data_IF_561730441035
#
_entry.id   IF_561730441035
#
_cell.length_a   1.000
_cell.length_b   1.000
_cell.length_c   1.000
_cell.angle_alpha   90.00
_cell.angle_beta   90.00
_cell.angle_gamma   90.00
#
_symmetry.space_group_name_H-M   'P 1'
#
loop_
_entity.id
_entity.type
_entity.pdbx_description
1 polymer ?
#
# COMPACT_ATOMS: atom_id res chain seq x y z
N UNK A 1 -2.32 -4.43 -12.19
CA UNK A 1 -1.42 -4.02 -11.20
C UNK A 1 -1.88 -4.10 -9.88
N UNK A 2 -0.45 -5.27 -9.77
CA UNK A 2 -0.71 -5.41 -7.22
C UNK A 2 -0.06 -4.04 -6.98
N UNK A 3 -1.47 -4.26 -5.66
CA UNK A 3 -0.92 -2.55 -4.85
C UNK A 3 -1.17 -3.17 -3.90
N UNK A 4 0.06 -2.58 -2.42
CA UNK A 4 -0.37 -3.18 -1.04
C UNK A 4 -1.44 -1.39 -0.59
N UNK A 5 -2.62 -1.67 0.17
CA UNK A 5 -3.10 -0.49 0.63
C UNK A 5 -2.84 -0.74 2.39
N UNK A 6 -2.09 0.59 2.25
CA UNK A 6 -2.16 0.69 4.03
C UNK A 6 -3.49 0.86 4.70
N UNK A 7 -3.61 0.18 6.13
CA UNK A 7 -4.78 0.14 6.79
C UNK A 7 -5.47 1.14 6.97
N UNK A 8 -4.83 3.04 7.05
CA UNK A 8 -5.31 4.19 7.16
C UNK A 8 -6.65 4.23 5.65
N UNK A 9 -5.75 3.69 4.84
CA UNK A 9 -6.28 3.38 3.17
C UNK A 9 -7.65 2.90 2.98
N UNK A 10 -7.75 1.95 4.04
CA UNK A 10 -8.66 0.96 4.00
C UNK A 10 -9.74 1.11 5.34
N UNK A 11 -9.32 1.80 6.20
CA UNK A 11 -10.26 2.47 7.49
C UNK A 11 -11.28 3.95 6.49
N UNK A 12 -10.46 4.40 5.64
CA UNK A 12 -10.62 5.39 4.93
C UNK A 12 -12.00 5.35 3.78
N UNK A 13 -11.32 4.02 2.83
CA UNK A 13 -12.42 3.69 2.50
C UNK A 13 -14.14 3.02 2.69
N UNK A 14 -13.96 2.88 3.99
CA UNK A 14 -15.36 1.86 4.63
C UNK A 14 -16.04 3.38 5.47
N UNK A 15 -14.83 4.35 5.52
CA UNK A 15 -16.08 5.48 6.59
C UNK A 15 -16.30 6.58 5.52
N UNK A 16 -15.90 6.42 4.24
CA UNK A 16 -16.41 7.57 2.97
C UNK A 16 -16.24 6.23 1.18
N UNK A 17 -17.76 6.04 1.69
CA UNK A 17 -17.74 5.51 0.04
C UNK A 17 -17.99 6.18 -1.22
N UNK A 18 -18.15 7.36 -1.18
CA UNK A 18 -17.37 7.79 -2.07
C UNK A 18 -15.98 8.68 -2.81
N UNK A 19 -14.94 8.47 -1.46
CA UNK A 19 -13.61 9.07 -1.57
C UNK A 19 -13.01 7.76 -2.92
N UNK A 20 -11.46 8.35 -2.78
CA UNK A 20 -10.53 7.99 -3.79
C UNK A 20 -10.37 6.27 -3.12
N UNK A 21 -10.01 6.16 -1.95
CA UNK A 21 -9.82 5.07 -1.15
C UNK A 21 -10.90 3.91 -1.76
N UNK A 22 -12.41 4.36 -1.30
CA UNK A 22 -13.10 3.62 -1.79
C UNK A 22 -13.29 2.79 -2.71
N UNK A 23 -13.17 4.21 -4.04
CA UNK A 23 -13.11 3.81 -5.63
C UNK A 23 -11.97 2.62 -5.84
N UNK A 24 -10.72 2.99 -5.28
CA UNK A 24 -9.73 1.83 -5.60
C UNK A 24 -10.25 0.49 -4.81
N UNK A 25 -10.90 0.01 -3.78
CA UNK A 25 -11.40 -1.31 -3.43
C UNK A 25 -12.40 -1.40 -4.26
N UNK A 26 -13.17 -1.12 -4.97
CA UNK A 26 -14.32 -1.10 -6.24
C UNK A 26 -13.37 -2.08 -7.02
N UNK A 27 -12.55 -1.05 -7.44
CA UNK A 27 -11.35 -1.56 -8.51
C UNK A 27 -10.68 -2.94 -8.21
N UNK A 28 -10.31 -3.47 -6.83
CA UNK A 28 -10.17 -4.74 -6.14
C UNK A 28 -11.12 -5.69 -6.43
N UNK A 29 -12.50 -5.66 -6.07
CA UNK A 29 -13.49 -5.88 -5.88
C UNK A 29 -13.50 -6.77 -7.26
N UNK A 30 -13.64 -6.02 -8.48
CA UNK A 30 -13.42 -6.33 -10.05
C UNK A 30 -11.87 -7.12 -10.13
N UNK A 31 -10.95 -7.39 -9.72
CA UNK A 31 -10.10 -8.54 -9.80
C UNK A 31 -8.79 -7.50 -10.43
N UNK A 32 -9.51 -6.44 -10.75
CA UNK A 32 -7.90 -5.64 -11.87
C UNK A 32 -7.15 -5.63 -10.37
N UNK A 33 -6.94 -5.57 -9.42
CA UNK A 33 -5.65 -5.18 -8.44
C UNK A 33 -5.61 -6.44 -6.99
N UNK A 34 -5.11 -7.10 -6.92
CA UNK A 34 -4.73 -7.90 -5.80
C UNK A 34 -4.28 -7.20 -4.46
N UNK A 35 -5.19 -7.37 -3.32
CA UNK A 35 -4.60 -6.63 -2.12
C UNK A 35 -3.95 -7.58 -1.00
N UNK A 36 -2.92 -7.60 -0.60
CA UNK A 36 -2.57 -8.60 0.44
C UNK A 36 -2.69 -8.39 1.62
N UNK A 37 -3.96 -8.62 2.76
CA UNK A 37 -4.18 -8.47 3.62
C UNK A 37 -3.22 -9.08 4.80
N UNK A 38 -2.78 -9.69 4.70
CA UNK A 38 -1.91 -10.30 5.34
C UNK A 38 -0.23 -9.65 6.23
N UNK A 39 -0.21 -8.83 7.08
CA UNK A 39 0.98 -8.54 7.59
C UNK A 39 1.50 -9.18 8.69
N UNK A 40 1.11 -10.75 8.92
CA UNK A 40 1.33 -11.37 10.27
C UNK A 40 2.93 -12.94 9.33
N UNK A 41 3.78 -12.20 9.13
CA UNK A 41 5.22 -13.18 9.13
C UNK A 41 6.42 -12.37 8.18
N UNK A 42 6.23 -10.51 7.65
CA UNK A 42 7.22 -10.08 7.20
C UNK A 42 8.42 -9.69 7.79
N UNK A 43 8.55 -10.90 9.16
CA UNK A 43 9.96 -10.35 9.83
C UNK A 43 10.91 -11.48 9.34
N UNK A 44 11.20 -10.72 7.81
CA UNK A 44 12.77 -11.73 7.38
C UNK A 44 13.48 -10.64 7.93
N UNK A 45 14.42 -11.84 8.65
CA UNK A 45 15.77 -11.06 9.74
C UNK A 45 16.61 -10.79 8.71
N UNK A 46 16.02 -9.39 8.73
CA UNK A 46 17.05 -8.07 8.31
C UNK A 46 16.68 -6.64 9.01
N UNK A 47 17.61 -5.94 8.86
CA UNK A 47 18.02 -5.02 9.60
C UNK A 47 16.94 -3.79 9.23
N UNK A 48 15.93 -3.34 10.15
CA UNK A 48 15.03 -2.47 9.94
C UNK A 48 15.28 -1.51 8.92
N UNK A 49 14.67 -0.97 8.05
CA UNK A 49 14.64 0.43 7.30
C UNK A 49 14.30 1.39 7.58
N UNK A 50 12.88 1.31 8.28
CA UNK A 50 12.27 2.39 9.12
C UNK A 50 12.37 2.35 10.27
N UNK A 51 12.40 3.48 10.70
CA UNK A 51 12.22 4.13 12.19
C UNK A 51 10.92 3.30 12.87
N UNK A 52 9.49 3.25 12.21
CA UNK A 52 8.62 2.98 12.50
C UNK A 52 8.28 1.27 12.07
N UNK A 53 8.00 0.41 13.29
CA UNK A 53 7.50 -0.90 13.22
C UNK A 53 6.49 -0.93 12.26
N UNK A 54 5.67 -0.37 12.69
CA UNK A 54 3.92 -0.60 11.74
C UNK A 54 4.36 -0.30 10.20
N UNK A 55 4.98 0.57 10.19
CA UNK A 55 5.54 1.66 8.87
C UNK A 55 6.48 0.10 7.95
N UNK A 56 7.29 -0.40 8.69
CA UNK A 56 8.10 -1.87 7.99
C UNK A 56 7.32 -2.60 7.46
N UNK A 57 6.28 -3.16 8.82
CA UNK A 57 5.72 -4.64 8.68
C UNK A 57 4.62 -4.18 7.77
N UNK A 58 4.00 -3.08 7.24
CA UNK A 58 3.95 -2.63 5.57
C UNK A 58 4.41 -2.50 4.24
N UNK A 59 5.82 -2.12 4.73
CA UNK A 59 6.77 -1.78 3.59
C UNK A 59 6.92 -3.37 3.34
N UNK A 60 7.14 -4.06 4.19
CA UNK A 60 7.49 -5.60 3.80
C UNK A 60 6.78 -6.15 3.55
N UNK A 61 4.88 -6.33 3.91
CA UNK A 61 4.04 -6.40 2.73
C UNK A 61 4.23 -6.43 1.47
N UNK A 62 4.37 -5.32 0.83
CA UNK A 62 4.31 -4.40 -0.37
C UNK A 62 5.96 -5.23 -1.23
N UNK A 63 6.65 -5.21 -0.61
CA UNK A 63 7.76 -5.80 -1.18
C UNK A 63 7.89 -7.47 -1.40
N UNK A 64 7.70 -8.19 -0.38
CA UNK A 64 7.38 -9.98 -0.58
C UNK A 64 6.02 -9.94 -1.20
N UNK A 65 4.73 -9.32 -1.19
CA UNK A 65 3.89 -9.01 -2.04
C UNK A 65 4.39 -8.96 -3.79
N UNK A 66 5.31 -8.41 -3.87
CA UNK A 66 5.98 -7.57 -5.39
C UNK A 66 4.75 -7.06 -5.79
N UNK A 67 4.65 -6.22 -5.06
CA UNK A 67 3.43 -5.28 -5.61
C UNK A 67 4.57 -4.06 -6.29
N UNK A 68 3.91 -3.16 -7.20
CA UNK A 68 4.22 -2.50 -7.85
C UNK A 68 4.17 -0.86 -6.75
N UNK A 69 3.14 -0.60 -5.66
CA UNK A 69 2.96 0.22 -5.06
C UNK A 69 2.40 -0.16 -3.95
N UNK A 70 2.67 1.23 -2.96
CA UNK A 70 2.30 0.79 -1.66
C UNK A 70 1.39 2.35 -1.74
N UNK A 71 0.11 2.09 -1.32
CA UNK A 71 -0.84 3.13 -0.98
C UNK A 71 -0.82 3.79 0.47
N UNK A 72 -0.73 4.91 0.74
CA UNK A 72 -0.72 5.43 1.73
C UNK A 72 -0.99 6.36 1.76
N UNK A 73 -1.58 7.31 3.02
CA UNK A 73 -1.41 8.71 3.35
C UNK A 73 -0.31 9.22 4.07
N UNK A 74 0.45 8.54 4.79
CA UNK A 74 2.14 9.16 5.48
C UNK A 74 3.07 8.48 4.58
N UNK A 75 3.50 9.12 3.31
CA UNK A 75 4.27 9.17 2.29
C UNK A 75 5.56 9.47 3.21
N UNK A 76 5.83 10.64 3.80
CA UNK A 76 7.09 10.88 4.73
C UNK A 76 7.56 10.01 5.72
N UNK A 77 6.56 9.32 6.28
CA UNK A 77 7.38 7.93 7.38
C UNK A 77 7.40 6.90 6.44
N UNK A 78 7.82 6.67 5.22
CA UNK A 78 8.34 6.07 4.21
C UNK A 78 9.99 6.67 3.53
N UNK A 79 10.19 7.55 3.67
CA UNK A 79 10.68 8.67 2.76
C UNK A 79 11.46 8.05 1.67
N UNK A 80 12.81 7.42 0.99
CA UNK A 80 13.05 7.20 -0.27
C UNK A 80 13.36 5.34 -0.14
N UNK A 81 13.05 5.04 1.15
CA UNK A 81 12.77 3.20 1.23
C UNK A 81 12.29 2.55 0.36
N UNK A 82 10.92 2.64 -0.09
CA UNK A 82 10.52 2.15 -0.55
C UNK A 82 10.36 1.96 -2.59
N UNK A 83 11.24 2.94 -2.91
CA UNK A 83 11.55 3.08 -4.36
C UNK A 83 12.87 2.71 -4.32
N UNK A 84 13.92 2.62 -3.28
CA UNK A 84 15.47 1.65 -3.53
C UNK A 84 14.84 0.05 -3.37
N UNK A 85 13.54 -0.12 -3.20
CA UNK A 85 12.72 -1.67 -2.92
C UNK A 85 11.84 -1.97 -4.37
N UNK A 86 12.15 -1.02 -4.94
CA UNK A 86 11.24 -1.43 -6.32
C UNK A 86 9.48 -0.83 -5.91
N UNK A 87 9.21 -0.51 -5.17
CA UNK A 87 7.60 -0.58 -4.77
C UNK A 87 7.61 1.43 -4.99
N UNK A 88 6.69 1.33 -5.15
CA UNK A 88 6.26 3.15 -5.74
C UNK A 88 5.58 3.42 -4.19
N UNK A 89 5.79 4.78 -4.00
CA UNK A 89 4.60 5.32 -3.01
C UNK A 89 3.65 6.43 -3.71
N UNK A 90 2.23 6.13 -3.59
CA UNK A 90 1.13 6.60 -4.16
C UNK A 90 0.21 7.07 -3.12
N UNK A 91 -0.50 8.40 -2.82
CA UNK A 91 -1.43 8.72 -2.42
C UNK A 91 -2.80 7.77 -3.18
N UNK A 92 -3.87 7.52 -2.55
CA UNK A 92 -5.25 6.85 -2.99
C UNK A 92 -5.57 7.96 -4.63
N UNK A 93 -5.77 9.16 -4.67
CA UNK A 93 -5.85 9.92 -5.66
C UNK A 93 -4.60 9.66 -6.68
N UNK A 94 -3.48 9.45 -6.46
CA UNK A 94 -2.51 9.45 -7.55
C UNK A 94 -2.49 7.55 -8.43
N UNK A 95 -2.74 6.73 -7.22
CA UNK A 95 -3.43 5.08 -7.14
C UNK A 95 -4.28 5.04 -8.09
N UNK A 96 -5.69 6.12 -8.17
CA UNK A 96 -6.26 5.50 -8.51
C UNK A 96 -6.81 5.92 -10.63
N UNK A 97 -5.75 7.17 -10.30
CA UNK A 97 -5.43 8.15 -11.39
C UNK A 97 -4.83 6.95 -12.37
N UNK A 98 -3.63 6.45 -11.81
CA UNK A 98 -2.79 4.87 -12.03
C UNK A 98 -3.81 4.02 -12.77
N UNK A 99 -4.39 3.63 -11.79
CA UNK A 99 -5.49 2.37 -12.15
C UNK A 99 -6.76 2.48 -13.32
N UNK A 100 -7.06 3.99 -13.27
CA UNK A 100 -8.33 4.04 -14.63
C UNK A 100 -7.17 3.82 -15.82
N UNK A 101 -8.03 3.19 -16.88
CA UNK A 101 -7.47 2.95 -18.07
C UNK A 101 -7.80 4.84 -18.66
#
# INVERSE_FOLDING_TARGET
MRIVLDTDVVIAAMRSPTGASAAILRLVRQQQVTLPLNAPSAIEYGRPQLRDPNDEMVLQAAINGRAAALVTFNLRHYGTVPARCGVDLLLPRDALRRLRP
#
